data_IF_294528580298
#
_entry.id   IF_294528580298
#
_cell.length_a   1.000
_cell.length_b   1.000
_cell.length_c   1.000
_cell.angle_alpha   90.00
_cell.angle_beta   90.00
_cell.angle_gamma   90.00
#
_symmetry.space_group_name_H-M   'P 1'
#
loop_
_entity.id
_entity.type
_entity.pdbx_description
1 polymer ?
#
# COMPACT_ATOMS: atom_id res chain seq x y z
N UNK A 1 11.99 17.97 15.47
CA UNK A 1 10.42 17.06 14.77
C UNK A 1 10.60 15.75 14.77
N UNK A 2 9.37 14.82 14.66
CA UNK A 2 9.35 14.26 13.87
C UNK A 2 9.27 14.36 12.29
N UNK A 3 10.24 13.20 11.26
CA UNK A 3 10.04 13.13 10.22
C UNK A 3 8.17 13.54 9.14
N UNK A 4 7.79 13.94 8.11
CA UNK A 4 6.72 13.81 7.77
C UNK A 4 6.45 13.63 6.43
N UNK A 5 5.67 12.35 6.25
CA UNK A 5 5.02 11.50 4.89
C UNK A 5 4.26 12.62 4.39
N UNK A 6 4.13 13.05 3.07
CA UNK A 6 3.66 13.68 2.97
C UNK A 6 3.00 13.20 1.51
N UNK A 7 2.02 13.34 0.89
CA UNK A 7 0.54 13.02 -0.44
C UNK A 7 0.54 11.83 -0.46
N UNK A 8 0.69 11.19 0.70
CA UNK A 8 -0.11 9.23 0.72
C UNK A 8 -0.99 9.13 0.13
N UNK A 9 -0.84 8.18 -0.50
CA UNK A 9 -1.91 7.56 -1.78
C UNK A 9 -2.99 6.86 -0.42
N UNK A 10 -4.46 7.12 -0.58
CA UNK A 10 -5.66 6.94 -0.06
C UNK A 10 -5.80 5.74 -0.28
N UNK A 11 -5.65 5.08 -1.25
CA UNK A 11 -5.84 3.64 -1.41
C UNK A 11 -4.75 3.16 -2.78
N UNK A 12 -4.16 2.11 -3.03
CA UNK A 12 -3.66 1.11 -3.84
C UNK A 12 -4.19 0.30 -3.93
N UNK A 13 -4.44 0.15 -5.17
CA UNK A 13 -4.60 -1.41 -5.65
C UNK A 13 -3.96 -2.51 -6.52
N UNK A 14 -3.95 -3.53 -6.01
CA UNK A 14 -2.73 -4.82 -6.05
C UNK A 14 -3.58 -6.10 -6.38
N UNK A 15 -2.83 -6.95 -7.96
CA UNK A 15 -3.32 -7.76 -8.12
C UNK A 15 -3.41 -8.44 -6.70
N UNK A 16 -3.89 -10.11 -7.20
CA UNK A 16 -4.06 -11.08 -5.92
C UNK A 16 -2.82 -12.43 -6.71
N UNK A 17 -2.45 -11.76 -7.57
CA UNK A 17 -0.85 -12.57 -8.26
C UNK A 17 -0.21 -11.83 -8.61
N UNK A 18 0.55 -12.23 -7.51
CA UNK A 18 2.17 -10.94 -7.63
C UNK A 18 2.96 -11.97 -8.28
N UNK A 19 3.57 -12.66 -9.40
CA UNK A 19 4.86 -13.33 -10.08
C UNK A 19 5.99 -12.56 -9.76
N UNK A 20 5.95 -11.36 -9.81
CA UNK A 20 7.61 -10.51 -9.73
C UNK A 20 6.91 -9.21 -8.87
N UNK A 21 8.28 -8.77 -8.04
CA UNK A 21 8.10 -7.38 -7.59
C UNK A 21 7.77 -6.36 -8.05
N UNK A 22 7.11 -6.04 -7.56
CA UNK A 22 6.49 -4.75 -8.06
C UNK A 22 6.38 -3.28 -7.63
N UNK A 23 6.91 -2.06 -7.99
CA UNK A 23 6.70 -0.92 -7.50
C UNK A 23 5.34 -0.33 -7.45
N UNK A 24 5.19 -0.01 -5.96
CA UNK A 24 3.63 0.75 -6.14
C UNK A 24 4.06 2.32 -5.91
N UNK A 25 4.83 2.63 -5.08
CA UNK A 25 5.14 4.23 -4.64
C UNK A 25 6.14 4.75 -3.67
N UNK A 26 6.59 5.94 -3.94
CA UNK A 26 7.51 6.48 -3.43
C UNK A 26 7.38 7.58 -2.51
N UNK A 27 7.64 7.37 -1.06
CA UNK A 27 7.30 8.26 0.08
C UNK A 27 8.28 9.40 0.20
N UNK A 28 7.00 10.52 -0.34
CA UNK A 28 7.87 11.61 -0.14
C UNK A 28 7.89 12.18 1.45
N UNK A 29 9.14 11.58 2.37
CA UNK A 29 9.11 12.00 3.50
C UNK A 29 10.63 13.81 3.57
N UNK A 30 9.83 13.74 4.37
CA UNK A 30 10.42 15.30 4.91
C UNK A 30 11.07 15.52 6.29
N UNK A 31 12.04 16.21 7.05
CA UNK A 31 12.10 16.25 8.10
C UNK A 31 12.32 17.89 7.97
N UNK A 32 11.95 18.24 8.72
CA UNK A 32 11.54 19.97 9.46
C UNK A 32 12.95 20.16 9.87
N UNK A 33 13.76 19.52 10.66
CA UNK A 33 15.09 20.10 10.81
C UNK A 33 16.31 19.53 10.09
N UNK A 34 15.86 18.76 8.96
CA UNK A 34 16.51 18.73 8.08
C UNK A 34 17.41 17.30 8.20
N UNK A 35 17.44 17.21 9.55
CA UNK A 35 17.85 15.39 9.64
C UNK A 35 17.88 14.14 9.17
N UNK A 36 18.74 13.19 9.74
CA UNK A 36 18.55 11.72 9.30
C UNK A 36 17.34 10.86 9.53
N UNK A 37 16.50 10.70 9.09
CA UNK A 37 15.68 9.42 9.67
C UNK A 37 15.83 8.32 9.29
N UNK A 38 15.01 7.36 9.39
CA UNK A 38 15.01 5.50 9.58
C UNK A 38 13.22 5.55 9.61
N UNK A 39 12.98 5.07 8.33
CA UNK A 39 11.64 4.35 8.19
C UNK A 39 11.40 2.94 8.52
N UNK A 40 10.15 2.51 9.37
CA UNK A 40 9.99 1.13 9.66
C UNK A 40 8.63 0.91 9.00
N UNK A 41 8.38 -0.33 8.98
CA UNK A 41 6.94 -0.86 8.10
C UNK A 41 6.39 -2.28 8.66
N UNK A 42 5.00 -1.94 8.98
CA UNK A 42 4.67 -3.07 9.52
C UNK A 42 3.11 -3.14 8.30
N UNK A 43 2.57 -4.41 8.46
CA UNK A 43 1.89 -4.52 7.89
C UNK A 43 0.49 -5.56 8.70
N UNK A 44 -0.71 -4.66 8.48
CA UNK A 44 -1.89 -5.54 9.17
C UNK A 44 -3.19 -6.01 8.71
N UNK A 45 -3.38 -7.32 8.32
CA UNK A 45 -4.08 -7.53 7.66
C UNK A 45 -5.33 -8.94 8.79
N UNK A 46 -6.40 -9.18 8.61
CA UNK A 46 -7.07 -9.70 9.45
C UNK A 46 -6.56 -9.88 11.06
N UNK A 47 -6.51 -8.58 11.68
CA UNK A 47 -5.68 -8.56 13.05
C UNK A 47 -4.65 -8.97 13.49
N UNK A 48 -3.76 -9.38 12.16
CA UNK A 48 -2.54 -10.10 12.43
C UNK A 48 -1.57 -9.45 12.18
N UNK A 49 -0.50 -9.01 12.52
CA UNK A 49 0.52 -8.41 12.07
C UNK A 49 1.81 -9.08 11.74
N UNK A 50 1.85 -8.20 10.45
CA UNK A 50 3.26 -8.99 9.95
C UNK A 50 4.78 -7.82 9.32
N UNK A 51 5.80 -8.09 9.34
CA UNK A 51 6.71 -7.33 8.70
C UNK A 51 7.35 -7.91 7.28
N UNK A 52 6.88 -7.08 5.90
CA UNK A 52 7.53 -7.31 5.05
C UNK A 52 7.27 -9.03 4.05
N UNK A 53 5.92 -9.11 4.33
CA UNK A 53 5.35 -10.59 4.10
C UNK A 53 5.08 -10.13 2.38
N UNK A 54 3.59 -9.60 2.18
CA UNK A 54 3.02 -9.38 1.02
C UNK A 54 3.93 -7.82 0.50
N UNK A 55 3.91 -6.79 1.41
CA UNK A 55 4.62 -5.59 0.91
C UNK A 55 6.03 -5.49 1.35
N UNK A 56 6.73 -4.64 1.17
CA UNK A 56 7.82 -4.33 1.61
C UNK A 56 8.00 -2.50 1.22
N UNK A 57 8.48 -1.87 2.39
CA UNK A 57 9.43 -0.65 2.12
C UNK A 57 10.81 -0.71 2.16
N UNK A 58 11.25 -0.49 1.61
CA UNK A 58 13.17 -0.22 1.18
C UNK A 58 13.35 1.05 1.21
N UNK A 59 14.49 1.93 1.25
CA UNK A 59 15.65 3.05 1.32
C UNK A 59 16.11 2.22 -0.25
N UNK A 60 16.27 3.28 -1.08
CA UNK A 60 17.13 3.25 -2.11
C UNK A 60 18.70 3.97 -1.31
N UNK A 61 19.41 3.48 -1.32
CA UNK A 61 21.18 4.04 -0.57
C UNK A 61 21.53 5.01 -1.82
N UNK A 62 21.38 5.02 -2.79
CA UNK A 62 21.73 5.56 -3.86
C UNK A 62 21.05 7.34 -3.32
N UNK A 63 19.65 6.96 -3.43
CA UNK A 63 18.82 8.26 -3.74
C UNK A 63 18.24 8.87 -2.30
N UNK A 64 18.34 7.67 -1.52
CA UNK A 64 17.68 8.20 0.03
C UNK A 64 16.47 8.14 0.04
N UNK A 65 15.91 7.86 -1.04
CA UNK A 65 14.56 7.74 -0.74
C UNK A 65 13.70 6.40 -0.49
N UNK A 66 12.42 6.19 0.13
CA UNK A 66 11.98 5.26 0.83
C UNK A 66 10.68 5.15 0.02
N UNK A 67 10.91 3.15 -0.73
CA UNK A 67 10.51 2.90 -1.97
C UNK A 67 9.62 1.74 -1.21
N UNK A 68 8.14 1.77 -2.26
CA UNK A 68 7.04 0.72 -1.27
C UNK A 68 6.98 -0.41 -2.40
N UNK A 69 6.56 -0.96 -2.26
CA UNK A 69 6.82 -2.61 -3.25
C UNK A 69 5.62 -3.61 -2.78
N UNK A 70 5.17 -4.16 -3.72
CA UNK A 70 4.54 -5.52 -3.59
C UNK A 70 5.58 -6.42 -3.55
N UNK A 71 6.11 -7.10 -3.02
CA UNK A 71 6.70 -8.98 -3.21
C UNK A 71 6.44 -9.10 -4.22
N UNK A 72 7.61 -10.29 -4.78
CA UNK A 72 7.85 -11.21 -6.11
C UNK A 72 6.87 -12.68 -5.16
N UNK A 73 5.48 -12.72 -5.25
CA UNK A 73 5.12 -14.59 -4.73
C UNK A 73 4.16 -14.24 -3.83
N UNK A 74 3.79 -12.83 -3.88
CA UNK A 74 2.84 -12.09 -2.89
C UNK A 74 1.17 -12.93 -3.64
N UNK A 75 0.66 -13.22 -2.53
CA UNK A 75 -0.81 -13.64 -3.10
C UNK A 75 -1.65 -13.09 -1.88
N UNK A 76 -1.67 -11.57 -2.19
CA UNK A 76 -2.95 -10.77 -0.76
C UNK A 76 -4.21 -11.42 -1.33
N UNK A 77 -4.89 -11.66 -0.57
CA UNK A 77 -6.54 -12.29 -0.50
C UNK A 77 -7.23 -11.00 -1.18
N UNK A 78 -8.12 -11.17 -2.14
CA UNK A 78 -8.70 -10.17 -2.74
C UNK A 78 -10.15 -9.90 -2.10
N UNK A 79 -10.37 -10.79 -0.82
CA UNK A 79 -11.42 -10.76 -0.01
C UNK A 79 -11.75 -9.12 0.01
N UNK A 80 -12.63 -8.38 -0.01
CA UNK A 80 -12.91 -7.33 -0.31
C UNK A 80 -13.42 -6.76 1.29
N UNK A 81 -13.36 -7.41 1.86
CA UNK A 81 -14.24 -7.46 3.49
C UNK A 81 -12.99 -6.09 4.10
N UNK A 82 -11.60 -6.54 4.18
CA UNK A 82 -10.64 -6.17 4.78
C UNK A 82 -9.42 -5.79 4.51
N UNK A 83 -8.97 -4.31 3.89
CA UNK A 83 -7.81 -3.97 3.30
C UNK A 83 -6.70 -4.18 4.33
N UNK A 84 -5.07 -4.21 3.61
CA UNK A 84 -4.12 -4.70 4.53
C UNK A 84 -3.79 -2.97 4.61
N UNK A 85 -3.61 -3.06 5.94
CA UNK A 85 -3.18 -1.86 6.66
C UNK A 85 -1.81 -1.19 6.89
N UNK A 86 -0.55 -0.78 6.16
CA UNK A 86 0.46 -1.07 5.71
C UNK A 86 1.03 0.39 6.73
N UNK A 87 1.21 0.25 8.24
CA UNK A 87 2.11 1.44 9.00
C UNK A 87 3.40 1.54 8.71
N UNK A 88 3.73 2.85 8.01
CA UNK A 88 4.99 3.36 8.26
C UNK A 88 5.01 4.22 9.75
N UNK A 89 6.04 4.17 10.00
CA UNK A 89 6.54 4.80 11.10
C UNK A 89 8.26 5.15 10.45
N UNK A 90 8.27 6.77 10.22
CA UNK A 90 9.29 7.34 10.40
C UNK A 90 10.41 7.83 11.56
N UNK A 91 11.01 7.91 12.06
CA UNK A 91 11.97 8.26 13.36
C UNK A 91 13.15 9.49 13.04
N UNK A 92 12.81 9.95 13.32
CA UNK A 92 14.06 11.27 13.13
C UNK A 92 15.24 10.55 14.28
N UNK A 93 16.41 10.31 13.59
CA UNK A 93 17.85 9.72 14.40
C UNK A 93 18.36 10.33 15.36
N UNK A 94 18.28 11.59 15.47
CA UNK A 94 18.71 12.40 16.49
C UNK A 94 17.88 12.54 17.94
N UNK A 95 16.66 13.16 17.70
CA UNK A 95 15.66 13.40 18.47
C UNK A 95 15.01 11.88 18.83
N UNK A 96 14.66 11.28 18.05
CA UNK A 96 14.15 10.34 18.53
C UNK A 96 12.24 10.09 18.27
N UNK A 97 12.32 11.27 17.23
CA UNK A 97 10.57 11.36 17.24
C UNK A 97 10.29 10.84 15.85
N UNK A 98 8.98 10.43 16.30
CA UNK A 98 8.27 9.29 15.50
C UNK A 98 6.89 9.97 15.09
N UNK A 99 7.13 9.81 13.64
CA UNK A 99 5.59 10.18 12.74
C UNK A 99 5.18 8.88 12.26
N UNK A 100 3.97 8.51 12.32
CA UNK A 100 3.24 7.53 11.89
C UNK A 100 2.21 7.68 11.15
N UNK A 101 2.17 6.91 9.78
CA UNK A 101 1.35 6.81 8.75
C UNK A 101 0.77 5.57 8.31
N UNK A 102 -0.60 5.66 7.79
CA UNK A 102 -0.59 4.61 7.12
C UNK A 102 -1.24 4.58 5.45
N UNK A 103 -0.78 3.53 4.79
CA UNK A 103 -1.02 3.23 3.10
C UNK A 103 -2.31 2.50 3.27
N UNK A 104 -3.71 2.23 2.92
CA UNK A 104 -4.44 1.53 2.78
C UNK A 104 -4.02 0.23 1.31
N UNK A 105 -3.98 -0.87 1.21
CA UNK A 105 -3.77 -1.95 0.06
C UNK A 105 -5.11 -2.28 0.06
N UNK A 106 -5.55 -2.77 -0.93
CA UNK A 106 -6.89 -3.59 -1.69
C UNK A 106 -6.16 -4.54 -2.72
N UNK A 107 -6.06 -5.67 -2.28
CA UNK A 107 -6.24 -6.41 -3.39
C UNK A 107 -7.32 -6.83 -4.02
N UNK A 108 -7.22 -7.06 -5.42
CA UNK A 108 -8.43 -7.18 -6.04
C UNK A 108 -8.17 -8.55 -6.85
N UNK A 109 -9.51 -9.12 -7.59
CA UNK A 109 -9.08 -10.14 -8.84
C UNK A 109 -8.29 -9.46 -10.04
N UNK A 110 -6.97 -10.18 -10.27
CA UNK A 110 -5.75 -9.60 -11.49
C UNK A 110 -7.03 -9.35 -12.71
N UNK A 111 -7.84 -9.97 -12.70
CA UNK A 111 -8.81 -10.02 -14.01
C UNK A 111 -10.09 -8.69 -14.65
N UNK A 112 -9.52 -7.83 -12.49
CA UNK A 112 -10.37 -6.54 -12.41
C UNK A 112 -9.31 -5.68 -12.74
N UNK A 113 -7.92 -5.48 -12.56
CA UNK A 113 -6.64 -4.68 -12.54
C UNK A 113 -6.76 -4.50 -14.51
N UNK A 114 -6.96 -5.02 -15.34
CA UNK A 114 -6.86 -4.72 -16.50
C UNK A 114 -8.40 -4.54 -17.51
N UNK A 115 -9.17 -4.20 -16.66
CA UNK A 115 -10.39 -3.27 -17.28
C UNK A 115 -9.62 -1.46 -17.62
N UNK A 116 -9.68 -1.47 -19.10
CA UNK A 116 -9.49 -0.42 -19.27
C UNK A 116 -10.79 0.81 -19.26
N UNK A 117 -10.43 2.12 -17.64
CA UNK A 117 -11.22 2.53 -17.74
C UNK A 117 -12.90 2.44 -17.72
N UNK A 118 -13.19 2.65 -16.11
CA UNK A 118 -14.19 2.52 -15.64
C UNK A 118 -14.49 4.07 -15.69
N UNK A 119 -14.96 4.79 -16.69
CA UNK A 119 -15.39 5.93 -17.09
C UNK A 119 -16.66 5.72 -17.77
N UNK A 120 -17.85 6.36 -16.70
CA UNK A 120 -19.29 5.98 -16.84
C UNK A 120 -19.93 4.87 -16.56
N UNK A 121 -21.27 5.82 -15.97
CA UNK A 121 -22.26 4.73 -15.64
C UNK A 121 -22.38 3.53 -16.86
N UNK A 122 -22.60 2.40 -16.23
CA UNK A 122 -23.40 1.26 -16.52
C UNK A 122 -24.13 0.74 -15.86
N UNK A 123 -25.36 1.12 -14.86
CA UNK A 123 -26.81 0.13 -14.49
C UNK A 123 -27.04 -0.94 -15.84
N UNK A 124 -27.10 -2.03 -14.78
CA UNK A 124 -27.24 -3.38 -15.63
C UNK A 124 -28.62 -3.88 -14.10
N UNK A 125 -29.61 -3.44 -14.42
CA UNK A 125 -30.47 -4.15 -14.12
C UNK A 125 -30.56 -5.84 -14.00
N UNK A 126 -30.44 -6.97 -13.60
CA UNK A 126 -30.61 -7.81 -13.84
C UNK A 126 -32.20 -8.50 -13.59
N UNK A 127 -32.82 -8.27 -14.57
CA UNK A 127 -34.07 -9.05 -14.86
C UNK A 127 -34.04 -10.61 -14.71
N UNK A 128 -34.42 -11.34 -13.67
CA UNK A 128 -34.31 -12.16 -13.80
C UNK A 128 -35.58 -12.85 -14.31
N UNK A 129 -35.40 -13.72 -15.45
CA UNK A 129 -36.68 -14.70 -16.02
C UNK A 129 -37.44 -15.61 -15.15
N UNK A 130 -38.42 -15.53 -14.02
CA UNK A 130 -39.03 -16.02 -13.56
C UNK A 130 -39.56 -17.23 -14.63
N UNK A 131 -39.77 -18.77 -14.48
CA UNK A 131 -40.31 -19.40 -15.28
C UNK A 131 -41.58 -19.41 -14.38
N UNK A 132 -42.94 -19.81 -14.75
CA UNK A 132 -44.00 -20.19 -13.93
C UNK A 132 -45.16 -19.71 -15.40
#
# INVERSE_FOLDING_TARGET
MPPTVNDLPRNIYVGNLETQERYLYTLNVTDPDADAFACSHTITYNDSISTNREFVLREDTTTKEWKFYIRAGALPSPDNTKPYINTIECTDSNSGSSGRYNITVRAVHDELLTLPNIAGTASTTKKYRGYS
#
